data_IF_416422333892
#
_entry.id   IF_416422333892
#
_cell.length_a   1.000
_cell.length_b   1.000
_cell.length_c   1.000
_cell.angle_alpha   90.00
_cell.angle_beta   90.00
_cell.angle_gamma   90.00
#
_symmetry.space_group_name_H-M   'P 1'
#
loop_
_entity.id
_entity.type
_entity.pdbx_description
1 polymer ?
#
# COMPACT_ATOMS: atom_id res chain seq x y z
N UNK A 1 -51.72 -72.22 -8.61
CA UNK A 1 -52.02 -70.56 -8.83
C UNK A 1 -51.43 -69.27 -8.01
N UNK A 2 -51.22 -69.00 -7.62
CA UNK A 2 -50.70 -68.17 -6.82
C UNK A 2 -51.05 -66.36 -6.93
N UNK A 3 -52.10 -66.13 -6.88
CA UNK A 3 -52.47 -64.40 -6.99
C UNK A 3 -51.73 -63.41 -5.95
N UNK A 4 -49.94 -62.81 -6.66
CA UNK A 4 -49.26 -61.39 -5.99
C UNK A 4 -50.46 -60.63 -5.82
N UNK A 5 -50.83 -59.70 -4.59
CA UNK A 5 -51.08 -59.03 -3.98
C UNK A 5 -50.31 -57.61 -4.34
N UNK A 6 -50.44 -56.92 -5.74
CA UNK A 6 -49.96 -55.24 -5.45
C UNK A 6 -50.33 -54.54 -3.76
N UNK A 7 -49.06 -54.34 -3.53
CA UNK A 7 -49.66 -53.21 -2.35
C UNK A 7 -49.75 -51.89 -2.72
N UNK A 8 -50.78 -50.96 -2.86
CA UNK A 8 -49.85 -49.11 -3.26
C UNK A 8 -50.03 -48.54 -1.97
N UNK A 9 -48.88 -48.07 -2.10
CA UNK A 9 -48.65 -46.79 -0.57
C UNK A 9 -48.75 -45.75 -1.01
N UNK A 10 -50.41 -44.68 -0.78
CA UNK A 10 -50.25 -43.74 -1.02
C UNK A 10 -49.50 -42.69 -0.28
N UNK A 11 -48.62 -41.84 -0.66
CA UNK A 11 -47.79 -41.26 -0.13
C UNK A 11 -48.27 -39.50 0.16
N UNK A 12 -49.16 -39.34 0.55
CA UNK A 12 -50.22 -38.07 0.86
C UNK A 12 -49.52 -37.07 1.31
N UNK A 13 -48.67 -36.28 1.12
CA UNK A 13 -47.64 -35.18 1.62
C UNK A 13 -48.53 -33.79 1.64
N UNK A 14 -49.08 -33.86 2.53
CA UNK A 14 -49.82 -32.47 3.41
C UNK A 14 -48.74 -31.26 3.65
N UNK A 15 -49.06 -30.45 2.41
CA UNK A 15 -48.28 -28.93 2.37
C UNK A 15 -48.77 -28.09 3.88
N UNK A 16 -48.23 -28.17 4.77
CA UNK A 16 -48.75 -26.92 5.35
C UNK A 16 -47.88 -25.68 4.93
N UNK A 17 -48.78 -24.84 4.36
CA UNK A 17 -47.92 -23.57 4.19
C UNK A 17 -48.60 -22.80 5.44
N UNK A 18 -47.49 -22.93 6.41
CA UNK A 18 -47.47 -21.65 7.40
C UNK A 18 -46.73 -19.99 7.23
N UNK A 19 -48.34 -18.97 6.59
CA UNK A 19 -47.64 -17.89 6.15
C UNK A 19 -47.20 -16.98 7.71
N UNK A 20 -46.51 -17.50 7.97
CA UNK A 20 -45.46 -16.12 8.82
C UNK A 20 -45.00 -14.82 8.24
N UNK A 21 -46.26 -13.40 8.53
CA UNK A 21 -46.05 -12.39 7.61
C UNK A 21 -45.16 -12.17 9.37
N UNK A 22 -44.10 -12.17 9.30
CA UNK A 22 -43.09 -11.67 9.84
C UNK A 22 -42.42 -10.39 9.27
N UNK A 23 -42.43 -8.99 10.21
CA UNK A 23 -41.50 -8.03 9.33
C UNK A 23 -40.38 -8.33 9.19
N UNK A 24 -40.02 -8.85 8.04
CA UNK A 24 -38.44 -8.89 7.54
C UNK A 24 -37.94 -7.52 7.30
N UNK A 25 -36.85 -7.64 8.54
CA UNK A 25 -36.13 -6.09 8.09
C UNK A 25 -35.17 -7.25 7.75
N UNK A 26 -34.79 -7.21 6.52
CA UNK A 26 -34.05 -7.63 5.20
C UNK A 26 -32.72 -6.70 6.36
N UNK A 27 -32.22 -7.60 7.12
CA UNK A 27 -30.57 -7.27 7.15
C UNK A 27 -29.97 -8.22 6.09
N UNK A 28 -30.03 -7.12 5.25
CA UNK A 28 -28.61 -7.46 3.96
C UNK A 28 -27.52 -7.39 5.43
N UNK A 29 -26.96 -8.75 5.62
CA UNK A 29 -25.50 -9.02 5.96
C UNK A 29 -24.88 -8.70 4.48
N UNK A 30 -24.27 -7.48 4.19
CA UNK A 30 -22.82 -7.33 3.66
C UNK A 30 -21.97 -8.70 3.82
N UNK A 31 -21.87 -9.47 2.90
CA UNK A 31 -20.79 -10.41 2.96
C UNK A 31 -19.58 -9.56 3.40
N UNK A 32 -18.98 -10.55 4.48
CA UNK A 32 -17.46 -9.60 5.04
C UNK A 32 -16.17 -9.83 3.17
N UNK A 33 -15.96 -9.47 2.73
CA UNK A 33 -15.29 -9.47 1.87
C UNK A 33 -13.62 -10.17 1.77
N UNK A 34 -13.18 -9.50 3.37
CA UNK A 34 -11.53 -10.25 3.81
C UNK A 34 -11.16 -9.04 4.18
N UNK A 35 -9.96 -9.42 3.98
CA UNK A 35 -8.58 -8.47 4.68
C UNK A 35 -7.95 -7.80 4.22
N UNK A 36 -7.49 -6.90 4.03
CA UNK A 36 -6.50 -6.33 2.82
C UNK A 36 -5.25 -5.60 3.76
N UNK A 37 -4.30 -6.24 3.74
CA UNK A 37 -2.67 -6.18 4.58
C UNK A 37 -2.00 -5.60 3.56
N UNK A 38 -1.50 -4.02 4.23
CA UNK A 38 -0.74 -3.27 3.55
C UNK A 38 -0.09 -2.26 4.16
N UNK A 39 1.73 -2.88 3.98
CA UNK A 39 2.92 -2.69 4.59
C UNK A 39 2.81 -0.98 4.13
N UNK A 40 3.09 0.13 5.33
CA UNK A 40 3.30 1.53 4.79
C UNK A 40 4.11 2.48 5.83
N UNK A 41 4.57 3.30 5.38
CA UNK A 41 5.59 4.14 6.52
C UNK A 41 4.57 4.67 7.43
N UNK A 42 5.09 5.59 8.19
CA UNK A 42 4.47 5.84 9.04
C UNK A 42 3.59 6.93 9.21
N UNK A 43 4.02 8.19 8.15
CA UNK A 43 3.73 9.59 8.01
C UNK A 43 4.42 9.73 6.46
N UNK A 44 3.31 10.09 5.87
CA UNK A 44 1.85 10.33 5.84
C UNK A 44 0.86 8.93 5.50
N UNK A 45 1.83 8.31 4.91
CA UNK A 45 0.86 6.94 4.83
C UNK A 45 0.31 5.88 5.02
N UNK A 46 0.49 6.17 6.57
CA UNK A 46 -0.56 5.30 7.38
C UNK A 46 -1.53 5.96 8.20
N UNK A 47 -0.96 7.34 8.07
CA UNK A 47 -2.40 8.41 8.64
C UNK A 47 -3.26 8.12 7.35
N UNK A 48 -3.21 8.26 6.28
CA UNK A 48 -3.80 8.17 5.12
C UNK A 48 -4.42 6.99 4.94
N UNK A 49 -3.87 6.09 5.16
CA UNK A 49 -4.80 4.48 5.20
C UNK A 49 -5.45 4.17 6.35
N UNK A 50 -5.53 5.22 7.50
CA UNK A 50 -6.58 4.74 8.98
C UNK A 50 -7.48 5.84 8.46
N UNK A 51 -7.80 6.98 7.63
CA UNK A 51 -8.62 7.54 7.04
C UNK A 51 -9.62 6.59 6.10
N UNK A 52 -9.00 5.82 5.19
CA UNK A 52 -9.74 5.03 4.67
C UNK A 52 -10.46 3.30 4.90
N UNK A 53 -10.02 3.15 6.08
CA UNK A 53 -10.62 2.29 6.87
C UNK A 53 -12.30 2.44 7.01
N UNK A 54 -12.60 3.24 7.39
CA UNK A 54 -14.29 3.44 7.28
C UNK A 54 -14.74 3.24 6.17
N UNK A 55 -14.28 3.86 5.26
CA UNK A 55 -14.80 3.77 3.50
C UNK A 55 -15.04 1.94 3.44
N UNK A 56 -13.77 1.71 3.38
CA UNK A 56 -13.47 0.21 2.65
C UNK A 56 -14.28 -0.66 4.19
N UNK A 57 -14.54 -0.79 4.97
CA UNK A 57 -15.46 -1.15 6.23
C UNK A 57 -16.90 -1.02 5.64
N UNK A 58 -17.33 -0.14 5.37
CA UNK A 58 -18.70 0.40 4.86
C UNK A 58 -18.38 -0.98 3.35
N UNK A 59 -18.11 -1.07 2.74
CA UNK A 59 -18.01 -2.21 1.19
C UNK A 59 -17.61 -3.04 1.98
N UNK A 60 -17.29 -3.79 3.36
CA UNK A 60 -17.27 -4.60 3.63
C UNK A 60 -16.08 -5.59 3.38
N UNK A 61 -14.71 -4.93 3.55
CA UNK A 61 -13.09 -5.13 3.54
C UNK A 61 -12.75 -4.71 4.98
N UNK A 62 -12.09 -5.41 5.51
CA UNK A 62 -10.98 -4.89 6.56
C UNK A 62 -9.88 -4.54 5.87
N UNK A 63 -9.36 -3.35 6.51
CA UNK A 63 -8.10 -2.98 6.34
C UNK A 63 -6.73 -3.11 7.01
N UNK A 64 -5.84 -4.21 7.45
CA UNK A 64 -4.93 -4.36 8.36
C UNK A 64 -3.56 -3.81 7.63
N UNK A 65 -3.17 -2.58 8.43
CA UNK A 65 -1.99 -1.97 8.06
C UNK A 65 -1.18 -2.07 9.18
N UNK A 66 -0.06 -2.19 8.42
CA UNK A 66 1.43 -2.64 9.21
C UNK A 66 2.63 -1.26 9.64
N UNK A 67 2.82 -0.63 10.56
CA UNK A 67 3.89 0.33 9.93
C UNK A 67 5.38 -0.14 9.81
N UNK A 68 6.06 -0.08 8.69
CA UNK A 68 7.41 -0.15 8.73
C UNK A 68 8.53 0.93 9.17
N UNK A 69 9.29 0.82 9.40
CA UNK A 69 10.49 1.88 9.77
C UNK A 69 11.67 2.04 8.55
N UNK A 70 11.59 1.13 7.97
CA UNK A 70 12.56 1.15 6.05
C UNK A 70 11.84 1.00 5.49
N UNK A 71 12.67 1.21 4.22
CA UNK A 71 12.16 1.24 2.91
C UNK A 71 12.22 -0.33 2.17
N UNK A 72 13.11 -1.13 3.07
CA UNK A 72 13.37 -2.84 1.97
C UNK A 72 11.73 -3.50 2.43
N UNK A 73 12.07 -3.36 3.83
CA UNK A 73 11.21 -4.95 3.72
C UNK A 73 9.55 -4.28 3.93
N UNK A 74 9.12 -3.49 2.81
CA UNK A 74 7.38 -3.27 2.87
C UNK A 74 7.47 -3.66 1.29
N UNK A 75 8.71 -3.65 0.32
CA UNK A 75 8.43 -4.86 -0.57
C UNK A 75 8.61 -5.89 -0.53
N UNK A 76 9.41 -5.98 0.33
CA UNK A 76 9.85 -7.82 0.22
C UNK A 76 9.00 -8.89 0.97
N UNK A 77 8.19 -7.69 1.96
CA UNK A 77 6.75 -9.06 2.27
C UNK A 77 5.47 -8.82 1.64
N UNK A 78 4.98 -7.89 0.27
CA UNK A 78 4.55 -7.78 -0.83
C UNK A 78 5.12 -8.85 -1.58
N UNK A 79 6.38 -8.75 -2.25
CA UNK A 79 6.98 -9.60 -2.95
C UNK A 79 6.83 -11.44 -2.74
N UNK A 80 6.38 -11.53 -1.05
CA UNK A 80 6.63 -12.81 -0.71
C UNK A 80 5.34 -13.17 -0.72
N UNK A 81 3.79 -12.77 -0.64
CA UNK A 81 3.01 -12.41 -0.85
C UNK A 81 2.29 -12.46 0.59
N UNK A 82 3.10 -11.98 1.65
CA UNK A 82 2.45 -11.90 3.25
C UNK A 82 1.82 -10.62 3.12
N UNK A 83 1.94 -9.69 2.58
CA UNK A 83 1.13 -8.85 2.10
C UNK A 83 0.74 -8.61 0.75
N UNK A 84 -0.75 -7.80 0.90
CA UNK A 84 -1.79 -7.72 -0.53
C UNK A 84 -1.19 -6.25 -1.12
N UNK A 85 -0.16 -5.36 -0.53
CA UNK A 85 0.16 -4.37 -0.94
C UNK A 85 0.83 -3.53 0.04
N UNK A 86 1.65 -2.38 -0.47
CA UNK A 86 2.81 -1.14 0.19
C UNK A 86 2.12 -0.11 -0.35
N UNK A 87 2.46 0.76 0.73
CA UNK A 87 1.62 2.35 0.34
C UNK A 87 3.39 2.94 1.45
N UNK A 88 4.34 3.40 0.27
CA UNK A 88 5.05 4.44 0.90
C UNK A 88 6.18 4.70 -0.35
N UNK A 89 6.11 4.44 -1.31
CA UNK A 89 7.52 4.88 -1.82
C UNK A 89 6.79 5.59 -3.51
N UNK A 90 7.73 6.14 -4.22
CA UNK A 90 7.63 7.07 -5.74
C UNK A 90 8.16 5.71 -6.47
N UNK A 91 7.73 6.00 -8.15
CA UNK A 91 7.87 5.07 -8.85
C UNK A 91 9.52 4.68 -9.11
N UNK A 92 10.35 5.94 -9.06
CA UNK A 92 11.45 5.57 -9.53
C UNK A 92 12.04 4.81 -8.40
N UNK A 93 11.93 4.84 -7.15
CA UNK A 93 12.36 4.08 -6.31
C UNK A 93 11.91 2.46 -6.48
N UNK A 94 10.86 2.05 -6.68
CA UNK A 94 9.70 0.97 -7.19
C UNK A 94 10.78 0.02 -8.43
N UNK A 95 11.00 0.93 -9.19
CA UNK A 95 11.65 0.47 -10.40
C UNK A 95 13.25 0.06 -10.38
N UNK A 96 13.65 0.51 -9.49
CA UNK A 96 15.01 0.68 -9.28
C UNK A 96 15.11 -0.84 -7.79
N UNK A 97 14.63 -0.69 -7.19
CA UNK A 97 13.82 -1.60 -6.15
C UNK A 97 13.85 -3.08 -7.03
N UNK A 98 13.18 -3.31 -7.88
CA UNK A 98 12.55 -4.30 -8.97
C UNK A 98 14.24 -4.80 -9.37
N UNK A 99 14.78 -3.79 -10.09
CA UNK A 99 15.92 -4.17 -10.72
C UNK A 99 16.83 -4.69 -9.89
N UNK A 100 17.48 -4.03 -8.98
CA UNK A 100 18.20 -4.55 -8.38
C UNK A 100 18.11 -5.64 -7.23
N UNK A 101 16.65 -6.04 -6.74
CA UNK A 101 16.15 -6.95 -6.11
C UNK A 101 15.62 -7.99 -6.79
N UNK A 102 15.43 -8.01 -7.88
CA UNK A 102 14.77 -9.33 -9.08
C UNK A 102 13.68 -9.13 -8.52
N UNK A 103 12.61 -8.33 -7.55
CA UNK A 103 11.46 -8.31 -7.41
C UNK A 103 10.21 -7.87 -8.47
N UNK A 104 9.04 -8.20 -8.72
CA UNK A 104 7.82 -8.08 -9.46
C UNK A 104 7.02 -7.28 -9.61
N UNK A 105 7.03 -6.53 -8.52
CA UNK A 105 5.94 -5.33 -7.84
C UNK A 105 5.75 -4.62 -8.85
N UNK A 106 4.03 -4.65 -8.66
CA UNK A 106 3.74 -3.30 -9.66
C UNK A 106 2.95 -2.00 -9.10
N UNK A 107 3.14 -0.82 -9.55
CA UNK A 107 2.28 0.63 -9.29
C UNK A 107 0.86 -0.10 -9.54
N UNK A 108 0.35 0.13 -8.58
CA UNK A 108 -1.30 -0.21 -8.54
C UNK A 108 -1.65 1.56 -9.02
N UNK A 109 -1.02 2.40 -8.31
CA UNK A 109 -1.58 4.02 -9.01
C UNK A 109 -0.89 5.01 -7.99
N UNK A 110 -1.01 6.29 -8.43
CA UNK A 110 -0.51 7.35 -7.64
C UNK A 110 -1.45 7.96 -6.46
N UNK A 111 -1.27 8.46 -5.47
CA UNK A 111 -2.20 8.41 -4.30
C UNK A 111 -1.88 10.16 -3.74
N UNK A 112 -0.87 10.35 -3.60
CA UNK A 112 -0.21 11.51 -3.50
C UNK A 112 1.20 11.85 -3.74
N UNK A 113 1.54 13.58 -3.62
CA UNK A 113 2.54 13.64 -4.37
C UNK A 113 3.42 13.85 -3.43
N UNK A 114 4.55 14.01 -3.16
CA UNK A 114 5.43 14.68 -1.89
C UNK A 114 6.69 14.91 -2.38
N UNK A 115 6.72 16.50 -2.03
CA UNK A 115 7.74 17.58 -2.70
C UNK A 115 8.93 17.57 -1.96
N UNK A 116 10.05 17.24 -2.60
CA UNK A 116 11.38 17.03 -2.20
C UNK A 116 11.87 18.69 -1.37
N UNK A 117 12.35 18.78 0.09
CA UNK A 117 12.64 19.66 0.06
C UNK A 117 14.63 19.89 0.76
N UNK A 118 14.78 20.76 1.06
CA UNK A 118 16.03 21.61 2.03
C UNK A 118 15.73 22.06 3.53
N UNK A 119 15.89 21.41 4.20
CA UNK A 119 15.52 22.30 5.87
C UNK A 119 16.40 22.55 6.66
N UNK A 120 16.68 23.13 7.20
CA UNK A 120 17.44 23.98 8.36
C UNK A 120 18.18 22.71 9.42
N UNK A 121 19.44 22.94 9.16
CA UNK A 121 20.05 22.17 10.46
C UNK A 121 20.97 23.08 11.43
N UNK A 122 22.20 22.54 11.47
CA UNK A 122 23.53 24.00 12.42
C UNK A 122 23.11 24.65 11.69
N UNK A 123 22.95 25.11 10.51
CA UNK A 123 22.38 26.42 9.83
C UNK A 123 21.36 26.80 9.40
N UNK A 124 20.60 27.77 9.10
CA UNK A 124 19.83 28.38 9.18
C UNK A 124 19.44 28.44 7.58
N UNK A 125 20.25 28.97 6.78
CA UNK A 125 19.65 29.19 5.36
C UNK A 125 20.93 28.73 4.66
N UNK A 126 20.76 28.41 3.43
CA UNK A 126 21.71 27.90 2.60
C UNK A 126 22.72 28.90 1.62
N UNK A 127 22.39 30.42 1.68
CA UNK A 127 23.63 31.17 2.16
C UNK A 127 24.73 31.29 2.97
N UNK A 128 24.14 30.56 4.13
CA UNK A 128 25.07 30.31 5.36
C UNK A 128 26.45 29.78 5.64
N UNK A 129 26.18 28.44 4.07
CA UNK A 129 27.02 27.64 4.05
C UNK A 129 28.19 28.16 3.42
N UNK A 130 29.19 26.93 3.88
CA UNK A 130 30.46 27.25 3.55
C UNK A 130 31.54 26.46 3.21
N UNK A 131 32.62 26.52 2.89
CA UNK A 131 33.48 24.98 2.43
C UNK A 131 33.65 24.12 3.66
N UNK A 132 33.48 23.48 3.68
CA UNK A 132 33.44 21.95 4.77
C UNK A 132 32.03 21.88 5.55
N UNK A 133 31.66 22.47 5.17
CA UNK A 133 29.74 22.25 5.94
C UNK A 133 29.34 20.67 5.11
N UNK A 134 29.06 20.14 6.37
CA UNK A 134 28.35 18.76 6.22
C UNK A 134 27.01 18.72 5.88
N UNK A 135 26.01 17.94 4.59
CA UNK A 135 24.37 18.18 4.41
C UNK A 135 24.56 16.80 4.56
N UNK A 136 23.45 16.56 5.60
CA UNK A 136 22.74 14.80 5.43
C UNK A 136 21.85 14.50 4.11
N UNK A 137 22.23 13.74 3.48
CA UNK A 137 21.21 13.41 2.23
C UNK A 137 20.75 11.52 2.24
N UNK A 138 19.70 11.92 1.76
CA UNK A 138 18.98 10.16 1.78
C UNK A 138 20.33 9.37 1.53
N UNK A 139 20.41 7.80 1.97
CA UNK A 139 21.28 6.85 1.51
C UNK A 139 20.61 5.99 0.75
N UNK A 140 19.40 6.21 0.15
CA UNK A 140 19.00 5.10 -1.34
C UNK A 140 18.98 6.12 -2.23
N UNK A 141 19.57 4.97 -3.23
CA UNK A 141 19.94 5.71 -4.75
C UNK A 141 18.89 6.49 -5.26
N UNK A 142 17.98 6.67 -4.98
CA UNK A 142 16.85 7.78 -6.13
C UNK A 142 16.59 8.34 -5.31
N UNK A 143 16.48 8.55 -3.80
CA UNK A 143 16.67 9.66 -3.02
C UNK A 143 17.82 10.51 -2.59
N UNK A 144 18.83 9.93 -2.93
CA UNK A 144 20.11 10.51 -3.35
C UNK A 144 20.18 11.52 -4.10
N UNK A 145 20.06 10.72 -5.10
CA UNK A 145 19.92 11.57 -6.39
C UNK A 145 18.94 12.75 -7.11
N UNK A 146 17.57 12.98 -6.10
CA UNK A 146 17.08 13.74 -5.80
C UNK A 146 17.92 14.83 -5.05
N UNK A 147 17.94 14.63 -4.06
CA UNK A 147 19.06 15.43 -2.68
C UNK A 147 20.10 16.19 -3.72
N UNK A 148 20.56 15.55 -4.03
CA UNK A 148 22.11 16.28 -5.15
C UNK A 148 21.07 17.29 -5.90
N UNK A 149 20.25 16.72 -7.27
CA UNK A 149 19.42 17.18 -7.77
C UNK A 149 19.44 18.96 -7.00
N UNK A 150 18.37 18.91 -6.08
CA UNK A 150 18.18 19.69 -5.61
C UNK A 150 19.08 20.63 -4.81
N UNK A 151 20.38 20.14 -4.58
CA UNK A 151 21.45 21.15 -3.50
C UNK A 151 21.99 21.86 -5.50
N UNK A 152 21.94 21.17 -6.49
CA UNK A 152 22.55 21.74 -7.48
C UNK A 152 21.81 22.68 -7.96
N UNK A 153 20.38 22.38 -8.35
CA UNK A 153 19.63 23.38 -8.63
C UNK A 153 19.61 24.66 -7.69
N UNK A 154 19.71 24.66 -6.46
CA UNK A 154 20.12 26.00 -5.57
C UNK A 154 21.89 26.40 -5.80
N UNK A 155 22.35 25.60 -6.68
CA UNK A 155 23.85 26.54 -6.72
C UNK A 155 24.43 26.02 -5.78
N UNK A 156 24.02 24.96 -4.84
CA UNK A 156 25.29 24.69 -3.59
C UNK A 156 26.39 23.36 -4.39
N UNK A 157 26.30 22.79 -5.34
CA UNK A 157 26.77 21.35 -5.83
C UNK A 157 26.98 21.54 -7.25
N UNK A 158 27.58 21.16 -7.78
CA UNK A 158 27.81 20.88 -9.43
C UNK A 158 27.54 19.53 -9.42
N UNK A 159 26.65 18.65 -10.15
CA UNK A 159 26.72 17.19 -10.59
C UNK A 159 27.39 17.20 -12.26
N UNK A 160 28.39 15.91 -12.00
CA UNK A 160 28.58 15.79 -13.60
C UNK A 160 27.62 15.39 -14.60
N UNK A 161 27.76 15.79 -15.78
CA UNK A 161 27.01 15.79 -16.85
C UNK A 161 26.48 14.40 -17.41
N UNK A 162 24.89 14.30 -17.07
CA UNK A 162 24.43 13.28 -17.57
C UNK A 162 23.91 12.48 -15.98
N UNK A 163 24.29 12.74 -14.73
CA UNK A 163 24.02 12.22 -13.95
C UNK A 163 23.29 12.04 -13.47
N UNK A 164 22.15 12.64 -13.42
CA UNK A 164 20.33 12.36 -13.64
C UNK A 164 19.70 11.69 -12.09
N UNK A 165 19.36 10.45 -12.03
CA UNK A 165 18.27 10.03 -10.84
C UNK A 165 19.96 9.27 -10.35
N UNK A 166 20.32 8.80 -11.09
CA UNK A 166 21.59 7.74 -10.70
C UNK A 166 22.78 8.53 -9.81
N UNK A 167 22.55 10.13 -9.74
CA UNK A 167 23.80 10.73 -8.91
C UNK A 167 24.12 10.18 -7.36
N UNK A 168 25.46 10.08 -7.65
CA UNK A 168 25.70 9.67 -5.91
C UNK A 168 27.20 10.59 -5.82
N UNK A 169 27.24 10.75 -3.96
CA UNK A 169 28.27 11.58 -4.02
C UNK A 169 29.49 10.43 -4.12
N UNK A 170 29.82 9.13 -4.80
CA UNK A 170 30.94 9.28 -4.79
C UNK A 170 31.34 9.01 -6.47
#
# INVERSE_FOLDING_TARGET
>A
MRTKKLLTVSLTAALTIAALTANGVIVSADAEKGTIKVAASATPHAEILEEAKPILEEEGWELDVTVFDDYVQPNLVVESGDFDANYFQHIPYLDNFNEEQGTHLVNAGGIHYEPFGIYPGTKEKLDDLEEGDTIAVPNDTTNEARALLLLQDNGVITLKDGAGLEATVK
#
